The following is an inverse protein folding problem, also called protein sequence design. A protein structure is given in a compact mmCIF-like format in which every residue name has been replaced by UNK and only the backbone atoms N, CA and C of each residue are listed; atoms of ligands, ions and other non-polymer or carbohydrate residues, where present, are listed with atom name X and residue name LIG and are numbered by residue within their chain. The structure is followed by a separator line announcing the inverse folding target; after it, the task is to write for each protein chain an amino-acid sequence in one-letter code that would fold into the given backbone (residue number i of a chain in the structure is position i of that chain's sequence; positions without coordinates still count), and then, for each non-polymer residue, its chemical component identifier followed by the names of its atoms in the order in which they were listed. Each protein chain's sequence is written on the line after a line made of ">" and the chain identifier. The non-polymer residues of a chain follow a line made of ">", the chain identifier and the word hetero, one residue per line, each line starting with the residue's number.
data_IF_614379326724
#
_entry.id   IF_614379326724
#
_cell.length_a   1.000
_cell.length_b   1.000
_cell.length_c   1.000
_cell.angle_alpha   90.00
_cell.angle_beta   90.00
_cell.angle_gamma   90.00
#
_symmetry.space_group_name_H-M   'P 1'
#
loop_
_entity.id
_entity.type
_entity.pdbx_description
1 polymer ?
#
# COMPACT_ATOMS: atom_id res chain seq x y z
N UNK A 1 36.50 25.81 2.95
CA UNK A 1 35.28 25.70 1.69
C UNK A 1 34.80 24.12 2.55
N UNK A 2 33.38 24.06 3.04
CA UNK A 2 33.36 22.53 3.67
C UNK A 2 32.11 22.33 2.69
N UNK A 3 31.94 21.25 1.72
CA UNK A 3 31.41 20.61 1.01
C UNK A 3 30.18 19.52 1.69
N UNK A 4 29.40 20.44 2.31
CA UNK A 4 27.85 19.79 2.70
C UNK A 4 27.35 18.96 1.69
N UNK A 5 27.93 17.86 1.01
CA UNK A 5 27.16 16.97 0.76
C UNK A 5 26.01 16.19 1.34
N UNK A 6 24.87 16.62 1.12
CA UNK A 6 23.50 15.66 1.36
C UNK A 6 23.55 14.61 0.89
N UNK A 7 24.19 13.02 1.04
CA UNK A 7 23.46 11.84 0.63
C UNK A 7 22.48 11.85 0.53
N UNK A 8 21.64 12.45 -0.73
CA UNK A 8 20.89 12.12 -1.41
C UNK A 8 20.17 10.78 -0.85
N UNK A 9 19.55 10.14 0.41
CA UNK A 9 19.33 9.27 0.72
C UNK A 9 18.05 8.08 -0.56
N UNK A 10 18.25 6.92 -0.65
CA UNK A 10 17.51 6.36 -1.72
C UNK A 10 15.73 6.51 -1.26
N UNK A 11 15.18 6.80 -1.60
CA UNK A 11 13.52 6.87 -1.47
C UNK A 11 13.19 5.51 -0.80
N UNK A 12 12.37 5.61 0.39
CA UNK A 12 11.92 4.44 1.33
C UNK A 12 10.57 4.41 1.21
N UNK A 13 9.75 3.01 0.85
CA UNK A 13 8.62 3.19 1.06
C UNK A 13 8.00 1.96 2.52
N UNK A 14 7.55 2.45 2.94
CA UNK A 14 7.18 1.58 4.46
C UNK A 14 5.23 1.13 3.78
N UNK A 15 5.04 0.34 4.18
CA UNK A 15 3.57 -0.41 4.65
C UNK A 15 3.13 -0.29 6.09
N UNK A 16 1.98 0.90 6.51
CA UNK A 16 1.65 1.83 7.27
C UNK A 16 0.79 1.32 7.96
N UNK A 17 -0.06 0.36 7.26
CA UNK A 17 -1.25 -0.07 7.78
C UNK A 17 -2.36 -1.33 6.53
N UNK A 18 -2.54 -2.08 6.51
CA UNK A 18 -3.51 -3.06 5.92
C UNK A 18 -4.89 -2.84 6.76
N UNK A 19 -5.64 -2.42 5.86
CA UNK A 19 -7.31 -2.40 6.47
C UNK A 19 -7.86 -3.62 5.39
N UNK A 20 -8.64 -4.22 5.98
CA UNK A 20 -9.21 -5.74 5.61
C UNK A 20 -10.74 -5.60 5.99
N UNK A 21 -11.57 -4.83 5.42
CA UNK A 21 -12.60 -4.69 5.76
C UNK A 21 -13.73 -5.78 5.14
N UNK A 22 -12.94 -6.80 4.39
CA UNK A 22 -13.74 -7.73 3.80
C UNK A 22 -14.79 -8.61 4.38
N UNK A 23 -15.90 -8.90 3.59
CA UNK A 23 -16.97 -9.78 4.32
C UNK A 23 -16.83 -11.29 4.64
N UNK A 24 -16.04 -11.28 5.86
CA UNK A 24 -15.55 -12.14 6.31
C UNK A 24 -16.15 -13.61 6.66
N UNK A 25 -15.47 -14.97 6.11
CA UNK A 25 -16.27 -16.48 5.23
C UNK A 25 -17.05 -16.80 7.01
N UNK A 26 -18.67 -16.76 6.69
CA UNK A 26 -19.82 -17.23 7.91
C UNK A 26 -19.69 -15.98 8.69
N UNK A 27 -19.57 -15.02 8.09
CA UNK A 27 -20.47 -13.46 8.31
C UNK A 27 -21.63 -13.00 7.85
N UNK A 28 -22.50 -12.58 8.36
CA UNK A 28 -23.62 -11.91 7.92
C UNK A 28 -23.08 -10.41 7.58
N UNK A 29 -22.97 -9.74 6.31
CA UNK A 29 -22.55 -8.32 6.31
C UNK A 29 -23.67 -7.90 5.21
N UNK A 30 -24.05 -6.17 5.32
CA UNK A 30 -25.11 -5.58 4.72
C UNK A 30 -23.97 -5.00 3.27
N UNK A 31 -22.71 -5.64 3.40
CA UNK A 31 -22.10 -5.11 2.28
C UNK A 31 -20.73 -5.39 2.01
N UNK A 32 -19.95 -5.83 0.88
CA UNK A 32 -18.77 -7.06 0.62
C UNK A 32 -17.49 -6.63 1.12
N UNK A 33 -17.74 -5.16 1.28
CA UNK A 33 -16.23 -4.77 1.89
C UNK A 33 -15.00 -4.75 0.95
N UNK A 34 -13.98 -3.98 1.44
CA UNK A 34 -12.99 -3.96 0.53
C UNK A 34 -11.48 -4.34 1.38
N UNK A 35 -10.29 -4.05 0.60
CA UNK A 35 -9.26 -4.23 1.10
C UNK A 35 -8.63 -3.11 0.97
N UNK A 36 -7.79 -2.76 1.30
CA UNK A 36 -6.70 -1.55 1.24
C UNK A 36 -5.63 -0.81 1.75
N UNK A 37 -4.27 -0.79 1.32
CA UNK A 37 -2.95 -1.22 1.74
C UNK A 37 -2.46 0.80 1.92
N UNK A 38 -2.35 1.14 2.97
CA UNK A 38 -1.67 2.68 3.18
C UNK A 38 -0.52 2.74 3.13
N UNK A 39 0.81 3.13 2.06
CA UNK A 39 2.07 3.42 2.16
C UNK A 39 2.62 4.67 2.44
N UNK A 40 3.38 4.96 3.23
CA UNK A 40 3.95 5.90 3.24
C UNK A 40 5.41 6.24 2.60
N UNK A 41 5.72 7.27 1.89
CA UNK A 41 6.80 7.07 0.77
C UNK A 41 7.90 8.35 1.47
N UNK A 42 9.09 8.05 1.34
CA UNK A 42 10.00 9.24 2.18
C UNK A 42 11.05 9.14 0.87
N UNK A 43 10.81 10.59 0.29
CA UNK A 43 11.92 10.76 -0.58
C UNK A 43 13.03 10.98 -1.01
N UNK A 44 14.21 11.25 -1.54
CA UNK A 44 15.49 11.27 -1.52
C UNK A 44 15.69 12.62 -0.42
N UNK A 45 15.15 13.48 -0.68
CA UNK A 45 14.90 14.88 -0.17
C UNK A 45 14.38 14.78 1.68
N UNK A 46 13.97 13.75 2.00
CA UNK A 46 13.19 13.44 3.45
C UNK A 46 12.03 13.79 3.21
N UNK A 47 11.18 14.48 2.45
CA UNK A 47 9.53 14.54 2.14
C UNK A 47 8.87 13.34 2.21
N UNK A 48 7.75 13.13 3.10
CA UNK A 48 7.21 12.07 3.06
C UNK A 48 5.50 12.37 2.62
N UNK A 49 5.43 11.67 1.87
CA UNK A 49 3.78 11.55 1.32
C UNK A 49 3.18 10.06 1.32
N UNK A 50 1.84 10.53 1.16
CA UNK A 50 0.97 8.89 1.97
C UNK A 50 -0.10 8.79 0.87
N UNK A 51 -0.04 7.46 0.56
CA UNK A 51 -0.74 7.04 -1.02
C UNK A 51 -1.67 5.78 -0.35
N UNK A 52 -2.86 5.37 -0.97
CA UNK A 52 -3.74 4.00 -0.78
C UNK A 52 -3.60 3.84 -2.20
N UNK A 53 -3.58 2.03 -1.99
CA UNK A 53 -3.30 1.08 -3.18
C UNK A 53 -4.72 0.66 -2.73
N UNK A 54 -5.42 -0.30 -3.81
CA UNK A 54 -6.51 -1.00 -3.62
C UNK A 54 -7.24 -1.33 -5.14
N UNK A 55 -7.35 -2.50 -5.60
CA UNK A 55 -8.50 -2.97 -6.21
C UNK A 55 -9.78 -3.49 -6.17
N UNK A 56 -10.42 -3.00 -4.92
CA UNK A 56 -11.49 -3.32 -4.65
C UNK A 56 -12.28 -1.55 -3.78
N UNK A 57 -11.78 -1.56 -3.21
CA UNK A 57 -12.39 -0.06 -2.68
C UNK A 57 -12.51 1.06 -3.75
N UNK A 58 -13.80 2.01 -3.51
CA UNK A 58 -14.53 2.57 -3.90
C UNK A 58 -13.26 3.41 -3.91
N UNK A 59 -13.14 4.29 -5.38
CA UNK A 59 -12.42 5.53 -5.54
C UNK A 59 -10.94 5.44 -5.26
N UNK A 60 -10.70 4.26 -4.97
CA UNK A 60 -8.92 3.87 -5.12
C UNK A 60 -8.78 3.08 -6.29
N UNK A 61 -7.48 3.31 -6.57
CA UNK A 61 -6.76 2.27 -7.66
C UNK A 61 -5.44 1.95 -7.48
N UNK A 62 -5.01 0.56 -7.84
CA UNK A 62 -4.43 -0.04 -7.82
C UNK A 62 -2.73 0.10 -8.18
N UNK A 63 -2.92 1.24 -9.04
CA UNK A 63 -1.75 1.78 -9.16
C UNK A 63 -2.10 3.55 -8.93
N UNK A 64 -0.73 4.38 -8.58
CA UNK A 64 -0.29 5.73 -8.20
C UNK A 64 0.67 6.40 -8.72
N UNK A 65 0.71 7.67 -8.98
CA UNK A 65 2.48 8.00 -9.48
C UNK A 65 2.30 8.82 -8.27
N UNK A 66 3.57 9.17 -7.93
CA UNK A 66 4.13 9.98 -6.50
C UNK A 66 5.66 10.22 -7.08
N UNK A 67 6.15 11.49 -6.69
CA UNK A 67 7.18 11.70 -6.69
C UNK A 67 8.44 11.35 -7.82
N UNK A 68 7.30 11.44 -9.39
CA UNK A 68 8.16 10.88 -10.49
C UNK A 68 8.01 9.43 -10.66
N UNK A 69 7.47 8.49 -9.62
CA UNK A 69 7.38 7.20 -9.96
C UNK A 69 6.00 6.31 -9.86
N UNK A 70 5.91 5.84 -10.31
CA UNK A 70 4.72 4.83 -10.31
C UNK A 70 4.94 3.60 -9.56
N UNK A 71 3.98 3.61 -8.45
CA UNK A 71 3.63 2.10 -7.54
C UNK A 71 2.28 1.28 -7.72
N UNK A 72 2.61 0.22 -8.58
CA UNK A 72 1.39 -0.60 -9.13
C UNK A 72 1.58 -1.42 -8.24
N UNK A 73 -0.01 -1.93 -7.61
CA UNK A 73 -0.21 -3.25 -6.73
C UNK A 73 0.05 -4.60 -7.60
N UNK A 74 0.86 -5.53 -7.32
CA UNK A 74 0.89 -6.81 -8.44
C UNK A 74 0.59 -7.84 -7.66
N UNK A 75 0.57 -7.88 -6.21
CA UNK A 75 0.09 -9.05 -5.51
C UNK A 75 -0.33 -8.61 -4.32
N UNK A 76 -0.73 -9.51 -3.50
CA UNK A 76 -0.98 -10.03 -2.01
C UNK A 76 -1.10 -10.88 -1.66
N UNK A 77 -0.95 -11.26 -0.29
CA UNK A 77 -0.75 -12.47 0.04
C UNK A 77 -1.01 -12.68 1.99
N UNK A 78 -1.93 -13.18 2.13
CA UNK A 78 -2.69 -13.96 1.67
C UNK A 78 -3.92 -13.45 0.64
N UNK A 79 -4.54 -14.19 -0.53
CA UNK A 79 -5.62 -13.64 -0.69
C UNK A 79 -7.05 -13.92 -0.59
N UNK A 80 -7.49 -14.62 0.18
CA UNK A 80 -8.28 -15.50 0.66
C UNK A 80 -8.66 -14.49 1.62
N UNK A 81 -9.98 -14.21 1.76
CA UNK A 81 -11.13 -14.01 3.09
C UNK A 81 -10.84 -14.54 4.58
N UNK A 82 -10.19 -14.08 5.51
CA UNK A 82 -9.88 -14.43 6.66
C UNK A 82 -11.63 -15.17 7.25
N UNK A 83 -12.32 -16.46 7.66
CA UNK A 83 -12.75 -16.77 8.43
C UNK A 83 -13.16 -16.01 9.82
N UNK A 84 -14.72 -15.63 9.99
CA UNK A 84 -14.96 -14.38 11.09
C UNK A 84 -14.40 -14.62 12.40
N UNK A 85 -13.97 -16.32 13.02
CA UNK A 85 -13.45 -16.10 14.07
C UNK A 85 -11.54 -16.49 13.88
N UNK A 86 -11.35 -16.29 13.15
CA UNK A 86 -9.70 -16.10 12.44
C UNK A 86 -9.04 -15.15 12.73
N UNK A 87 -7.69 -14.93 13.20
CA UNK A 87 -7.08 -13.45 13.65
C UNK A 87 -7.03 -13.03 12.11
N UNK A 88 -6.33 -11.89 12.57
CA UNK A 88 -6.33 -11.39 11.02
C UNK A 88 -4.67 -11.90 10.73
N UNK A 89 -4.66 -12.02 9.29
CA UNK A 89 -3.58 -12.47 8.66
C UNK A 89 -2.41 -11.82 8.19
N UNK A 90 -1.02 -12.21 8.39
CA UNK A 90 0.50 -11.02 7.90
C UNK A 90 0.30 -11.06 6.42
N UNK A 91 -0.32 -9.62 6.10
CA UNK A 91 -0.33 -9.57 4.40
C UNK A 91 1.20 -9.00 4.58
N UNK A 92 1.27 -9.60 2.99
CA UNK A 92 2.62 -9.33 2.10
C UNK A 92 1.84 -8.81 1.20
N UNK A 93 2.38 -7.54 0.18
CA UNK A 93 2.17 -7.07 -0.70
C UNK A 93 3.52 -6.77 -1.35
N UNK A 94 3.15 -7.25 -3.04
CA UNK A 94 3.94 -6.50 -4.18
C UNK A 94 3.65 -5.99 -4.94
N UNK A 95 4.28 -4.76 -5.05
CA UNK A 95 4.77 -3.91 -5.59
C UNK A 95 5.81 -3.87 -7.01
N UNK A 96 4.47 -3.25 -8.04
CA UNK A 96 5.87 -2.71 -8.92
C UNK A 96 6.24 -1.68 -8.87
N UNK A 97 7.31 -1.14 -9.27
CA UNK A 97 7.70 0.34 -9.28
C UNK A 97 8.88 0.56 -10.31
N UNK A 98 8.05 2.22 -11.21
CA UNK A 98 8.35 2.17 -12.42
C UNK A 98 9.06 3.94 -12.24
N UNK A 99 9.45 4.18 -12.74
CA UNK A 99 9.48 6.19 -13.25
C UNK A 99 8.16 6.55 -13.87
N UNK A 100 7.86 7.40 -13.49
CA UNK A 100 6.40 8.10 -13.98
C UNK A 100 7.10 8.46 -15.95
N UNK A 101 6.12 8.19 -16.88
CA UNK A 101 6.05 8.81 -18.14
C UNK A 101 6.56 10.64 -17.96
#
# INVERSE_FOLDING_TARGET
>A
PGISGATAGAPSLKLERVNDSRCRVGAVCVWAGYISYSFALTAADGTTSNFVLSDSMPNAHPSVTQNGLTFTLTGVEPQAVPAKNEATPNYRVSLRVSNAP
#
